data_IF_152502853310
#
_entry.id   IF_152502853310
#
_cell.length_a   1.000
_cell.length_b   1.000
_cell.length_c   1.000
_cell.angle_alpha   90.00
_cell.angle_beta   90.00
_cell.angle_gamma   90.00
#
_symmetry.space_group_name_H-M   'P 1'
#
loop_
_entity.id
_entity.type
_entity.pdbx_description
1 polymer ?
#
# COMPACT_ATOMS: atom_id res chain seq x y z
N UNK A 1 -15.32 4.30 -21.23
CA UNK A 1 -15.03 3.02 -22.66
C UNK A 1 -14.04 1.70 -21.21
N UNK A 2 -14.22 0.95 -21.55
CA UNK A 2 -13.20 -0.67 -20.55
C UNK A 2 -11.82 -0.70 -20.92
N UNK A 3 -10.78 -0.75 -20.32
CA UNK A 3 -9.33 -1.28 -20.61
C UNK A 3 -9.37 -2.65 -20.89
N UNK A 4 -8.86 -3.02 -21.98
CA UNK A 4 -8.59 -4.30 -22.50
C UNK A 4 -7.78 -5.11 -21.48
N UNK A 5 -8.36 -6.70 -21.27
CA UNK A 5 -7.50 -7.84 -20.80
C UNK A 5 -5.94 -7.91 -21.19
N UNK A 6 -5.10 -7.54 -20.72
CA UNK A 6 -4.02 -8.22 -21.57
C UNK A 6 -3.24 -9.27 -20.83
N UNK A 7 -3.37 -10.07 -20.89
CA UNK A 7 -2.91 -11.75 -20.61
C UNK A 7 -1.33 -11.63 -19.88
N UNK A 8 -0.07 -10.44 -20.72
CA UNK A 8 1.20 -10.88 -20.66
C UNK A 8 1.37 -9.29 -20.14
N UNK A 9 0.82 -9.03 -19.33
CA UNK A 9 1.46 -7.98 -18.06
C UNK A 9 2.26 -8.20 -17.32
N UNK A 10 3.72 -7.68 -17.50
CA UNK A 10 4.80 -7.79 -17.20
C UNK A 10 4.67 -7.99 -16.00
N UNK A 11 4.97 -8.93 -14.96
CA UNK A 11 5.08 -8.90 -13.30
C UNK A 11 5.80 -7.87 -12.98
N UNK A 12 6.94 -6.97 -13.22
CA UNK A 12 6.51 -5.32 -13.28
C UNK A 12 5.25 -4.47 -12.34
N UNK A 13 4.22 -5.26 -12.53
CA UNK A 13 3.54 -3.99 -12.42
C UNK A 13 2.64 -4.67 -11.05
N UNK A 14 3.05 -5.55 -10.66
CA UNK A 14 3.28 -5.83 -8.98
C UNK A 14 3.98 -5.97 -8.26
N UNK A 15 5.57 -6.04 -8.90
CA UNK A 15 6.60 -5.56 -8.01
C UNK A 15 6.86 -4.33 -6.77
N UNK A 16 6.52 -3.75 -7.01
CA UNK A 16 6.33 -2.46 -6.30
C UNK A 16 5.45 -2.76 -4.90
N UNK A 17 4.30 -3.45 -4.94
CA UNK A 17 3.71 -4.15 -3.80
C UNK A 17 4.11 -5.41 -3.19
N UNK A 18 4.83 -6.07 -4.36
CA UNK A 18 5.69 -7.62 -4.12
C UNK A 18 5.98 -7.29 -2.14
N UNK A 19 6.10 -8.09 -1.71
CA UNK A 19 6.92 -8.70 -0.11
C UNK A 19 8.16 -8.79 -0.70
N UNK A 20 9.07 -8.41 0.51
CA UNK A 20 10.32 -8.83 0.71
C UNK A 20 10.74 -10.29 0.42
N UNK A 21 9.98 -10.71 0.81
CA UNK A 21 10.54 -12.26 0.65
C UNK A 21 9.53 -12.89 -1.11
N UNK A 22 8.91 -11.92 -1.47
CA UNK A 22 8.81 -12.25 -3.13
C UNK A 22 10.47 -12.03 -4.26
N UNK A 23 10.99 -10.71 -3.45
CA UNK A 23 12.12 -10.42 -4.24
C UNK A 23 13.16 -11.29 -4.00
N UNK A 24 13.55 -11.57 -2.37
CA UNK A 24 14.16 -12.60 -2.47
C UNK A 24 14.16 -14.24 -2.99
N UNK A 25 13.00 -14.49 -3.83
CA UNK A 25 12.71 -15.75 -4.24
C UNK A 25 12.40 -17.18 -3.53
N UNK A 26 11.48 -16.54 -1.93
CA UNK A 26 11.28 -16.92 -1.17
C UNK A 26 9.73 -17.90 -1.58
N UNK A 27 9.45 -18.82 -0.63
CA UNK A 27 8.25 -19.51 -0.75
C UNK A 27 7.17 -18.33 -0.09
N UNK A 28 6.22 -17.97 -0.13
CA UNK A 28 5.12 -16.74 0.21
C UNK A 28 4.01 -17.57 1.09
N UNK A 29 3.32 -16.73 2.07
CA UNK A 29 2.47 -16.73 3.22
C UNK A 29 1.54 -15.79 3.24
N UNK A 30 0.99 -16.27 4.18
CA UNK A 30 -0.50 -15.40 4.53
C UNK A 30 0.36 -14.07 4.67
N UNK A 31 1.37 -13.61 5.04
CA UNK A 31 2.41 -12.30 5.94
C UNK A 31 2.90 -11.41 4.63
N UNK A 32 2.71 -12.44 3.34
CA UNK A 32 3.57 -11.84 2.55
C UNK A 32 2.00 -11.02 1.62
N UNK A 33 0.88 -11.12 1.44
CA UNK A 33 -0.23 -10.93 0.99
C UNK A 33 -0.44 -9.65 1.97
N UNK A 34 -0.37 -9.28 3.30
CA UNK A 34 -0.70 -8.39 4.06
C UNK A 34 0.21 -7.48 4.01
N UNK A 35 1.77 -7.84 3.81
CA UNK A 35 2.91 -6.79 3.59
C UNK A 35 2.38 -6.36 2.30
N UNK A 36 1.85 -7.12 0.94
CA UNK A 36 1.58 -5.97 -0.08
C UNK A 36 0.69 -4.97 0.14
N UNK A 37 -0.38 -5.90 0.94
CA UNK A 37 -1.75 -4.94 1.27
C UNK A 37 -1.23 -3.69 2.33
N UNK A 38 0.06 -3.91 3.08
CA UNK A 38 -0.08 -2.59 3.59
C UNK A 38 1.11 -1.79 2.77
N UNK A 39 1.90 -1.79 1.47
CA UNK A 39 2.39 -1.25 0.88
C UNK A 39 1.67 -0.77 0.04
N UNK A 40 0.23 -1.37 -0.94
CA UNK A 40 -0.63 -0.51 -1.27
C UNK A 40 -1.50 0.56 -0.47
N UNK A 41 -1.65 0.05 0.69
CA UNK A 41 -2.68 1.08 1.62
C UNK A 41 -1.73 2.59 1.95
N UNK A 42 -0.49 2.34 2.03
CA UNK A 42 0.29 3.53 2.20
C UNK A 42 0.60 4.31 0.64
N UNK A 43 0.76 3.68 -0.70
CA UNK A 43 0.52 3.99 -1.78
C UNK A 43 -0.89 4.80 -2.04
N UNK A 44 -1.96 4.51 -1.41
CA UNK A 44 -3.00 4.78 -1.42
C UNK A 44 -2.77 6.21 -0.69
N UNK A 45 -2.40 6.17 0.49
CA UNK A 45 -2.26 7.36 1.26
C UNK A 45 -1.18 8.39 0.95
N UNK A 46 -0.46 8.27 0.03
CA UNK A 46 0.65 9.17 -0.24
C UNK A 46 0.83 9.10 -1.81
N UNK A 47 0.21 8.18 -2.44
CA UNK A 47 -0.01 8.70 -3.76
C UNK A 47 1.65 8.31 -4.53
N UNK A 48 2.72 7.49 -3.82
CA UNK A 48 3.69 7.73 -3.69
C UNK A 48 4.46 6.81 -3.01
N UNK A 49 5.77 5.61 -3.49
CA UNK A 49 6.19 4.99 -2.36
C UNK A 49 7.92 5.27 -3.15
N UNK A 50 8.97 4.89 -2.05
CA UNK A 50 10.21 5.78 -2.65
C UNK A 50 10.81 4.60 -3.73
N UNK A 51 10.11 3.61 -3.55
CA UNK A 51 10.62 2.32 -4.59
C UNK A 51 9.72 2.19 -5.74
N UNK A 52 8.65 3.27 -5.90
CA UNK A 52 8.60 3.30 -7.19
C UNK A 52 8.65 4.33 -8.34
N UNK A 53 9.43 4.87 -7.92
CA UNK A 53 10.02 6.55 -8.67
C UNK A 53 10.76 5.88 -9.75
N UNK A 54 11.16 6.93 -11.02
CA UNK A 54 11.25 6.48 -12.51
C UNK A 54 12.59 6.12 -12.48
N UNK A 55 13.69 5.90 -11.58
CA UNK A 55 14.94 5.80 -11.20
C UNK A 55 15.23 4.72 -10.95
N UNK A 56 14.24 3.24 -10.74
CA UNK A 56 14.16 2.41 -10.23
C UNK A 56 13.49 1.14 -11.62
N UNK A 57 14.57 0.73 -11.84
CA UNK A 57 14.24 0.01 -13.12
C UNK A 57 14.79 -1.39 -13.51
N UNK A 58 15.26 -2.67 -11.70
CA UNK A 58 15.27 -3.37 -11.52
C UNK A 58 14.52 -3.74 -10.08
N UNK A 59 14.65 -5.09 -9.71
CA UNK A 59 13.93 -5.99 -8.99
C UNK A 59 15.06 -6.05 -7.96
N UNK A 60 16.15 -5.77 -8.23
CA UNK A 60 17.22 -6.06 -7.00
C UNK A 60 17.31 -4.07 -6.63
N UNK A 61 17.10 -3.01 -7.16
CA UNK A 61 16.65 -2.01 -7.32
C UNK A 61 16.04 -1.49 -5.96
N UNK A 62 14.02 -2.25 -6.40
CA UNK A 62 13.23 -2.35 -5.52
C UNK A 62 13.67 -3.38 -4.43
N UNK A 63 14.31 -4.14 -4.06
CA UNK A 63 14.33 -4.87 -2.68
C UNK A 63 15.64 -3.55 -2.33
N UNK A 64 16.53 -3.52 -2.66
CA UNK A 64 17.67 -2.87 -2.02
C UNK A 64 16.62 -1.28 -1.52
N UNK A 65 15.97 -0.46 -2.23
CA UNK A 65 15.31 0.68 -1.92
C UNK A 65 14.26 0.06 -0.58
N UNK A 66 13.63 -1.15 -0.58
CA UNK A 66 12.88 -1.88 1.00
C UNK A 66 13.49 -2.43 2.00
N UNK A 67 14.52 -2.25 1.74
CA UNK A 67 15.23 -2.59 2.73
C UNK A 67 16.33 -1.74 3.52
N UNK A 68 16.42 -0.98 2.45
CA UNK A 68 17.12 0.30 3.63
C UNK A 68 15.98 1.62 3.73
N UNK A 69 14.78 1.84 4.12
CA UNK A 69 13.97 2.36 4.53
C UNK A 69 13.24 1.98 5.86
N UNK A 70 13.20 2.11 6.65
CA UNK A 70 12.78 1.78 8.17
C UNK A 70 11.52 2.18 7.75
N UNK A 71 10.68 1.65 8.49
CA UNK A 71 9.10 1.55 8.80
C UNK A 71 8.58 2.91 9.05
N UNK A 72 9.19 3.19 10.47
CA UNK A 72 8.86 4.53 10.89
C UNK A 72 9.41 5.97 9.89
N UNK A 73 10.27 5.93 9.12
CA UNK A 73 10.40 6.90 7.82
C UNK A 73 9.20 6.61 6.79
N UNK A 74 9.01 5.18 6.27
CA UNK A 74 7.89 4.98 5.36
C UNK A 74 6.65 5.32 5.63
N UNK A 75 6.45 5.36 7.10
CA UNK A 75 5.34 5.70 7.89
C UNK A 75 5.15 7.23 8.07
N UNK A 76 5.86 8.01 7.80
CA UNK A 76 6.36 9.82 8.47
C UNK A 76 5.43 10.13 7.91
N UNK A 77 4.75 10.85 8.95
CA UNK A 77 3.30 11.64 8.77
C UNK A 77 1.80 11.12 8.48
N UNK A 78 1.92 9.86 8.80
CA UNK A 78 1.00 9.14 8.42
C UNK A 78 0.36 8.59 10.09
N UNK A 79 -0.90 8.76 10.10
CA UNK A 79 -1.56 8.07 11.35
C UNK A 79 -1.13 6.53 11.86
N UNK A 80 -0.67 6.39 13.45
CA UNK A 80 0.10 5.38 14.01
C UNK A 80 -0.78 4.06 13.35
N UNK A 81 -1.50 3.82 12.85
CA UNK A 81 -1.72 2.59 12.67
C UNK A 81 -1.35 1.65 10.92
N UNK A 82 -0.82 2.78 10.02
CA UNK A 82 -0.23 2.73 9.11
C UNK A 82 1.49 1.66 9.62
N UNK A 83 2.16 2.57 10.57
CA UNK A 83 3.37 1.80 11.63
C UNK A 83 3.15 1.07 11.84
N UNK A 84 2.30 0.95 13.01
CA UNK A 84 1.60 -0.54 13.48
C UNK A 84 1.28 -1.65 13.44
N UNK A 85 0.42 -1.47 11.84
CA UNK A 85 0.46 -2.45 10.76
C UNK A 85 1.79 -2.96 10.06
N UNK A 86 2.11 -2.65 9.36
CA UNK A 86 3.45 -2.93 8.75
C UNK A 86 4.49 -3.67 9.93
N UNK A 87 4.42 -2.49 10.82
CA UNK A 87 5.49 -3.26 11.62
C UNK A 87 4.97 -4.95 12.64
N UNK A 88 3.56 -5.22 12.62
CA UNK A 88 2.87 -6.24 13.05
C UNK A 88 3.36 -7.04 12.33
N UNK A 89 3.21 -6.79 10.36
CA UNK A 89 3.38 -8.12 9.56
C UNK A 89 4.81 -8.02 9.53
N UNK A 90 5.80 -7.39 9.58
CA UNK A 90 7.00 -7.98 9.46
C UNK A 90 7.21 -8.88 10.66
N UNK A 91 6.32 -8.90 11.92
CA UNK A 91 7.04 -9.27 12.93
C UNK A 91 6.31 -11.00 12.87
N UNK A 92 5.30 -11.53 11.74
CA UNK A 92 4.49 -12.49 11.38
C UNK A 92 5.86 -13.64 11.20
N UNK A 93 6.34 -14.81 11.85
CA UNK A 93 6.52 -16.29 11.29
C UNK A 93 5.91 -16.30 10.03
N UNK A 94 6.39 -17.34 9.13
CA UNK A 94 6.22 -18.05 7.78
C UNK A 94 4.87 -18.39 7.82
N UNK A 95 4.89 -19.68 8.95
CA UNK A 95 3.16 -20.19 9.29
C UNK A 95 2.19 -19.33 10.30
N UNK A 96 2.43 -18.54 10.90
CA UNK A 96 1.73 -17.63 11.76
C UNK A 96 0.59 -17.32 11.04
N UNK A 97 -0.30 -17.57 11.81
CA UNK A 97 -1.92 -16.99 11.40
C UNK A 97 -2.09 -15.30 11.79
N UNK A 98 -2.08 -14.53 10.89
CA UNK A 98 -2.47 -13.41 11.60
C UNK A 98 -3.42 -13.20 12.41
N UNK A 99 -3.74 -11.98 13.26
CA UNK A 99 -5.26 -11.96 13.97
C UNK A 99 -5.12 -10.72 13.20
N UNK A 100 -6.22 -10.97 12.51
CA UNK A 100 -7.11 -10.30 11.09
C UNK A 100 -7.60 -9.03 11.98
N UNK A 101 -8.09 -9.97 12.72
CA UNK A 101 -9.34 -8.66 14.34
C UNK A 101 -8.36 -8.07 14.55
N UNK A 102 -7.11 -8.09 14.72
CA UNK A 102 -6.20 -6.61 15.48
C UNK A 102 -6.14 -5.93 14.47
N UNK A 103 -5.97 -6.33 13.31
CA UNK A 103 -5.48 -5.15 11.91
C UNK A 103 -6.98 -4.56 11.62
N UNK A 104 -7.89 -5.51 11.46
CA UNK A 104 -9.10 -4.45 11.57
C UNK A 104 -9.13 -3.04 12.17
N UNK A 105 -9.05 -3.39 13.93
CA UNK A 105 -8.83 -2.72 14.49
C UNK A 105 -8.29 -1.45 14.96
N UNK A 106 -7.21 -1.46 14.30
CA UNK A 106 -6.13 -0.92 13.95
C UNK A 106 -6.72 0.40 12.93
N UNK A 107 -7.01 0.19 12.19
CA UNK A 107 -7.80 1.47 11.14
C UNK A 107 -9.21 1.88 11.19
N UNK A 108 -10.48 1.11 12.59
CA UNK A 108 -11.28 1.40 12.43
C UNK A 108 -11.01 2.84 13.62
N UNK A 109 -9.45 2.91 14.28
CA UNK A 109 -9.84 3.83 15.35
C UNK A 109 -9.81 5.24 14.69
N UNK A 110 -9.23 5.37 13.09
CA UNK A 110 -8.70 6.25 11.86
C UNK A 110 -10.37 7.04 12.02
N UNK A 111 -11.41 6.04 11.39
CA UNK A 111 -12.77 6.98 11.88
C UNK A 111 -12.91 7.66 13.04
N UNK A 112 -12.76 7.41 14.06
CA UNK A 112 -13.22 8.07 14.67
C UNK A 112 -12.91 8.92 15.35
N UNK A 113 -11.60 10.06 15.08
CA UNK A 113 -11.14 11.08 14.88
C UNK A 113 -11.48 12.06 13.50
N UNK A 114 -12.33 11.74 12.75
CA UNK A 114 -12.74 12.76 11.42
C UNK A 114 -14.45 12.16 11.38
N UNK A 115 -14.58 12.99 12.82
CA UNK A 115 -15.83 14.34 12.83
C UNK A 115 -15.86 15.60 11.85
N UNK A 116 -14.82 15.19 10.64
CA UNK A 116 -15.06 16.11 9.61
C UNK A 116 -16.28 15.75 8.69
N UNK A 117 -17.37 17.19 8.23
CA UNK A 117 -18.47 17.04 7.60
C UNK A 117 -17.63 16.36 6.44
N UNK A 118 -18.35 15.57 5.41
CA UNK A 118 -18.25 15.26 4.22
C UNK A 118 -17.98 16.94 3.12
N UNK A 119 -16.57 16.63 2.42
CA UNK A 119 -16.62 17.89 1.65
C UNK A 119 -17.29 18.29 0.55
N UNK A 120 -17.89 19.29 0.78
CA UNK A 120 -19.29 20.07 0.09
C UNK A 120 -18.26 20.27 -1.20
N UNK A 121 -18.80 19.31 -2.03
CA UNK A 121 -18.37 19.44 -3.62
C UNK A 121 -19.18 21.18 -3.70
N UNK A 122 -17.87 21.61 -4.28
CA UNK A 122 -18.32 23.20 -4.70
C UNK A 122 -19.23 23.26 -5.97
N UNK A 123 -20.26 24.02 -5.96
CA UNK A 123 -20.70 24.11 -7.03
C UNK A 123 -19.94 24.58 -8.35
N UNK A 124 -19.19 24.51 -8.57
CA UNK A 124 -18.28 24.73 -9.95
C UNK A 124 -18.22 23.43 -10.88
N UNK A 125 -18.82 22.25 -10.25
CA UNK A 125 -18.93 21.04 -10.82
C UNK A 125 -20.23 20.82 -11.90
N UNK A 126 -20.71 21.35 -11.12
CA UNK A 126 -22.46 21.23 -12.22
C UNK A 126 -22.49 22.42 -13.42
N UNK A 127 -21.51 23.17 -13.93
CA UNK A 127 -21.65 23.58 -15.10
C UNK A 127 -20.53 23.17 -16.37
N UNK A 128 -20.42 21.90 -16.33
CA UNK A 128 -19.71 20.65 -17.25
C UNK A 128 -20.27 19.70 -17.68
N UNK A 129 -22.07 19.68 -17.53
CA UNK A 129 -22.43 19.31 -18.41
C UNK A 129 -23.66 19.50 -19.43
N UNK A 130 -23.28 20.85 -19.66
CA UNK A 130 -24.09 21.46 -20.95
C UNK A 130 -23.11 21.21 -22.00
N UNK A 131 -22.06 20.76 -22.49
CA UNK A 131 -21.58 20.88 -23.82
C UNK A 131 -21.01 19.35 -24.06
N UNK A 132 -21.65 18.42 -24.13
CA UNK A 132 -21.91 17.80 -25.54
C UNK A 132 -23.19 16.72 -25.63
#
# INVERSE_FOLDING_TARGET
SHVPFLSDRPLSTILPFASLNHHSGNQLSRRDDLESLAYLLLYLARSSLPWIDTNVTSNSDILQSKESISVAQLCDALPLPFTTFLSYVHDLSFTQKPDYNYVLNLFRTLHADTAASPPTLSPAIEMSERAY
#
